data_IF_602854173096
#
_entry.id   IF_602854173096
#
_cell.length_a   1.000
_cell.length_b   1.000
_cell.length_c   1.000
_cell.angle_alpha   90.00
_cell.angle_beta   90.00
_cell.angle_gamma   90.00
#
_symmetry.space_group_name_H-M   'P 1'
#
loop_
_entity.id
_entity.type
_entity.pdbx_description
1 polymer ?
#
# COMPACT_ATOMS: atom_id res chain seq x y z
N UNK A 1 0.75 -8.07 -28.92
CA UNK A 1 1.40 -7.08 -27.89
C UNK A 1 1.93 -7.31 -27.14
N UNK A 2 3.11 -7.20 -26.72
CA UNK A 2 4.25 -7.76 -25.84
C UNK A 2 3.74 -6.60 -24.67
N UNK A 3 3.37 -7.30 -23.34
CA UNK A 3 3.30 -6.84 -22.05
C UNK A 3 4.25 -6.76 -21.39
N UNK A 4 4.09 -5.62 -20.52
CA UNK A 4 5.29 -5.22 -19.42
C UNK A 4 6.26 -6.27 -19.06
N UNK A 5 5.44 -7.47 -18.56
CA UNK A 5 6.38 -8.56 -18.40
C UNK A 5 7.54 -9.20 -19.15
N UNK A 6 6.75 -9.26 -20.69
CA UNK A 6 7.78 -9.81 -21.68
C UNK A 6 8.73 -9.19 -22.21
N UNK A 7 8.61 -7.67 -21.35
CA UNK A 7 9.98 -6.48 -21.63
C UNK A 7 10.74 -6.76 -20.38
N UNK A 8 10.30 -7.17 -19.18
CA UNK A 8 11.04 -7.22 -17.73
C UNK A 8 11.72 -8.88 -18.11
N UNK A 9 11.27 -9.66 -19.07
CA UNK A 9 11.96 -10.70 -19.48
C UNK A 9 13.09 -10.66 -20.28
N UNK A 10 13.39 -9.55 -20.83
CA UNK A 10 14.72 -9.19 -21.17
C UNK A 10 15.98 -8.25 -20.95
N UNK A 11 15.71 -8.29 -19.58
CA UNK A 11 15.83 -7.31 -18.42
C UNK A 11 17.37 -8.66 -17.88
N UNK A 12 18.52 -7.90 -17.65
CA UNK A 12 19.51 -9.14 -17.43
C UNK A 12 18.90 -9.16 -15.46
N UNK A 13 19.21 -10.29 -15.15
CA UNK A 13 18.74 -10.40 -13.70
C UNK A 13 19.52 -9.46 -12.46
N UNK A 14 20.81 -9.20 -13.30
CA UNK A 14 21.68 -7.86 -12.12
C UNK A 14 20.79 -6.27 -12.28
N UNK A 15 20.13 -6.40 -13.50
CA UNK A 15 19.84 -4.83 -14.02
C UNK A 15 18.22 -4.53 -13.42
N UNK A 16 17.77 -6.10 -12.63
CA UNK A 16 16.32 -6.22 -12.13
C UNK A 16 16.88 -6.04 -10.62
N UNK A 17 18.05 -6.40 -10.37
CA UNK A 17 17.76 -6.60 -8.87
C UNK A 17 18.28 -5.25 -8.65
N UNK A 18 19.11 -4.34 -9.27
CA UNK A 18 19.93 -2.60 -9.19
C UNK A 18 18.67 -2.16 -9.34
N UNK A 19 17.60 -2.38 -9.62
CA UNK A 19 16.30 -1.48 -9.75
C UNK A 19 15.28 -1.57 -8.70
N UNK A 20 14.89 -2.85 -8.60
CA UNK A 20 14.71 -3.39 -6.78
C UNK A 20 15.36 -2.90 -5.57
N UNK A 21 16.53 -2.93 -5.71
CA UNK A 21 17.37 -2.24 -4.87
C UNK A 21 17.55 -0.72 -4.22
N UNK A 22 17.56 -0.14 -5.67
CA UNK A 22 17.09 1.30 -5.51
C UNK A 22 16.03 1.21 -5.10
N UNK A 23 14.90 0.69 -5.22
CA UNK A 23 13.38 1.15 -4.67
C UNK A 23 13.13 0.47 -3.46
N UNK A 24 13.85 -0.17 -2.77
CA UNK A 24 13.92 -0.48 -1.50
C UNK A 24 14.63 0.06 -0.70
N UNK A 25 15.76 1.07 -1.07
CA UNK A 25 16.73 2.20 -0.29
C UNK A 25 15.84 3.31 -0.61
N UNK A 26 15.08 3.76 -1.11
CA UNK A 26 14.08 4.79 -1.00
C UNK A 26 13.14 5.31 -0.84
N UNK A 27 12.68 4.09 0.02
CA UNK A 27 10.92 4.10 1.17
C UNK A 27 12.09 3.61 2.01
N UNK A 28 12.04 4.52 3.21
CA UNK A 28 12.83 3.78 4.61
C UNK A 28 11.79 3.93 5.66
N UNK A 29 10.32 4.22 5.60
CA UNK A 29 9.54 3.79 6.49
C UNK A 29 8.38 3.55 6.24
N UNK A 30 7.24 2.45 6.43
CA UNK A 30 6.04 2.50 5.91
C UNK A 30 5.10 2.65 7.40
N UNK A 31 4.37 3.22 7.28
CA UNK A 31 3.69 4.02 7.78
C UNK A 31 2.14 4.04 7.57
N UNK A 32 1.03 4.23 8.79
CA UNK A 32 -0.75 4.17 8.42
C UNK A 32 -0.61 5.83 8.67
N UNK A 33 -1.81 6.28 8.14
CA UNK A 33 -1.51 7.85 8.18
C UNK A 33 -1.92 8.38 9.92
N UNK A 34 -2.18 7.47 10.33
CA UNK A 34 -2.33 7.73 12.18
C UNK A 34 -0.84 7.34 12.79
N UNK A 35 -0.09 6.83 12.46
CA UNK A 35 1.01 6.10 12.60
C UNK A 35 2.27 7.48 12.22
N UNK A 36 1.95 7.78 11.28
CA UNK A 36 2.86 8.90 10.71
C UNK A 36 2.56 10.64 11.20
N UNK A 37 1.26 10.43 11.69
CA UNK A 37 1.06 11.34 12.67
C UNK A 37 1.60 11.26 13.94
N UNK A 38 1.91 10.07 14.62
CA UNK A 38 2.19 9.84 15.93
C UNK A 38 3.52 10.21 15.96
N UNK A 39 4.36 9.42 14.88
CA UNK A 39 5.94 9.63 15.12
C UNK A 39 6.38 10.88 14.80
N UNK A 40 5.50 11.78 14.01
CA UNK A 40 5.62 13.44 13.93
C UNK A 40 5.19 14.21 15.44
N UNK A 41 4.80 13.80 16.15
CA UNK A 41 3.97 13.97 17.77
C UNK A 41 3.58 15.01 17.78
N UNK A 42 2.46 14.16 16.58
CA UNK A 42 1.00 15.51 16.59
C UNK A 42 -0.44 14.97 17.11
N UNK A 43 -1.01 15.46 17.81
CA UNK A 43 -2.13 15.58 18.22
C UNK A 43 -3.36 15.30 17.35
N UNK A 44 -4.29 14.70 16.91
CA UNK A 44 -5.60 14.80 16.27
C UNK A 44 -5.93 16.24 16.16
N UNK A 45 -6.37 16.73 17.65
CA UNK A 45 -6.80 18.42 17.48
C UNK A 45 -5.51 18.89 16.64
N UNK A 46 -4.35 19.38 16.54
CA UNK A 46 -3.24 19.57 15.86
C UNK A 46 -3.35 19.96 14.53
N UNK A 47 -3.76 18.58 14.05
CA UNK A 47 -4.08 18.47 12.43
C UNK A 47 -5.45 19.21 12.87
N UNK A 48 -6.51 18.67 13.01
CA UNK A 48 -7.60 19.34 12.93
C UNK A 48 -7.76 20.74 12.71
N UNK A 49 -7.16 21.62 13.32
CA UNK A 49 -6.77 23.22 13.47
C UNK A 49 -6.10 23.84 12.49
N UNK A 50 -4.96 22.45 11.98
CA UNK A 50 -4.29 23.19 10.86
C UNK A 50 -5.27 23.03 9.42
N UNK A 51 -5.70 21.88 9.66
CA UNK A 51 -7.01 21.64 8.32
C UNK A 51 -8.45 22.40 8.00
N UNK A 52 -8.40 23.37 9.59
CA UNK A 52 -9.91 23.87 9.60
C UNK A 52 -11.17 22.93 9.95
N UNK A 53 -10.94 21.57 10.56
CA UNK A 53 -11.93 20.31 10.72
C UNK A 53 -12.15 20.30 11.99
N UNK A 54 -12.89 19.43 12.54
CA UNK A 54 -13.12 19.13 14.01
C UNK A 54 -11.89 17.81 13.82
N UNK A 55 -11.40 17.50 15.28
CA UNK A 55 -10.72 16.42 15.05
C UNK A 55 -11.76 15.19 15.36
N UNK A 56 -13.05 14.60 15.31
CA UNK A 56 -13.75 13.23 15.15
C UNK A 56 -13.54 13.21 13.32
N UNK A 57 -13.35 14.69 12.44
CA UNK A 57 -13.18 14.25 11.05
C UNK A 57 -11.95 14.05 10.68
N UNK A 58 -10.72 14.75 11.45
CA UNK A 58 -9.99 13.83 11.98
C UNK A 58 -9.34 12.38 11.99
N UNK A 59 -9.93 11.75 13.08
CA UNK A 59 -9.88 10.22 13.46
C UNK A 59 -10.48 9.49 12.21
N UNK A 60 -11.82 9.98 11.73
CA UNK A 60 -12.76 9.49 10.27
C UNK A 60 -11.49 9.08 9.09
N UNK A 61 -10.98 10.10 8.77
CA UNK A 61 -10.11 10.33 7.55
C UNK A 61 -8.94 9.23 8.15
N UNK A 62 -8.25 8.99 9.27
CA UNK A 62 -7.27 8.15 9.22
C UNK A 62 -7.63 7.23 9.29
N UNK A 63 -9.19 6.60 9.81
CA UNK A 63 -9.40 4.70 9.42
C UNK A 63 -9.77 4.73 8.32
N UNK A 64 -10.30 6.15 7.24
CA UNK A 64 -10.79 5.67 5.91
C UNK A 64 -9.89 5.51 4.71
N UNK A 65 -8.55 6.41 5.25
CA UNK A 65 -7.31 6.16 4.41
C UNK A 65 -6.48 4.63 4.46
N UNK A 66 -6.56 4.11 5.40
CA UNK A 66 -6.39 2.63 5.05
C UNK A 66 -7.57 1.79 4.37
N UNK A 67 -8.52 2.26 3.85
CA UNK A 67 -9.77 1.28 3.42
C UNK A 67 -9.49 1.95 1.71
N UNK A 68 -8.99 3.05 1.55
CA UNK A 68 -9.03 3.85 0.59
C UNK A 68 -8.48 3.23 -0.28
N UNK A 69 -7.00 4.07 0.41
CA UNK A 69 -5.84 3.17 -0.32
C UNK A 69 -5.84 1.41 -0.63
N UNK A 70 -6.25 0.55 0.08
CA UNK A 70 -6.00 -0.61 -0.22
C UNK A 70 -6.84 -0.75 -1.93
N UNK A 71 -8.17 -0.20 -1.66
CA UNK A 71 -9.24 -0.41 -2.58
C UNK A 71 -8.44 0.35 -3.89
N UNK A 72 -7.46 1.33 -3.64
CA UNK A 72 -6.92 2.28 -5.12
C UNK A 72 -5.80 1.05 -5.37
N UNK A 73 -4.99 0.32 -4.44
CA UNK A 73 -4.21 -0.60 -4.55
C UNK A 73 -4.38 -1.62 -5.54
N UNK A 74 -5.90 -2.25 -5.12
CA UNK A 74 -6.57 -3.63 -5.77
C UNK A 74 -7.05 -3.01 -7.29
N UNK A 75 -7.42 -2.28 -7.74
CA UNK A 75 -7.75 -1.74 -8.94
C UNK A 75 -6.34 -1.13 -9.67
N UNK A 76 -5.30 -0.75 -8.83
CA UNK A 76 -4.06 -0.48 -9.95
C UNK A 76 -3.47 -1.51 -10.07
N UNK A 77 -3.15 -2.54 -9.36
CA UNK A 77 -2.79 -3.87 -9.20
C UNK A 77 -3.76 -5.29 -10.54
N UNK A 78 -5.18 -5.13 -10.38
CA UNK A 78 -6.05 -5.66 -11.52
C UNK A 78 -5.66 -4.76 -13.03
N UNK A 79 -4.93 -3.86 -13.21
CA UNK A 79 -4.38 -3.00 -14.68
C UNK A 79 -3.03 -3.73 -14.68
N UNK A 80 -2.76 -4.29 -13.94
CA UNK A 80 -1.09 -4.57 -14.00
C UNK A 80 -0.09 -3.79 -13.74
N UNK A 81 -0.66 -2.98 -12.99
CA UNK A 81 0.10 -1.86 -12.10
C UNK A 81 0.46 -2.03 -10.82
N UNK A 82 1.53 -0.96 -10.31
CA UNK A 82 1.85 -1.15 -8.45
C UNK A 82 1.50 0.73 -8.31
N UNK A 83 0.61 0.75 -7.19
CA UNK A 83 0.53 1.93 -6.41
C UNK A 83 1.62 2.30 -5.49
N UNK A 84 2.13 3.26 -5.10
CA UNK A 84 2.71 3.61 -4.32
C UNK A 84 3.33 5.15 -3.66
N UNK A 85 2.29 5.42 -2.31
CA UNK A 85 2.25 6.84 -2.11
C UNK A 85 2.83 7.07 -0.97
N UNK A 86 4.26 7.91 -1.67
CA UNK A 86 5.23 8.94 -0.57
C UNK A 86 4.76 9.88 -0.12
N UNK A 87 5.25 9.74 1.19
CA UNK A 87 5.08 11.59 1.75
C UNK A 87 6.62 12.13 2.08
N UNK A 88 6.73 13.20 2.06
CA UNK A 88 8.24 13.86 1.63
C UNK A 88 8.09 14.68 2.88
N UNK A 89 8.96 14.83 3.78
CA UNK A 89 9.35 15.94 4.71
C UNK A 89 10.16 16.46 4.54
N UNK A 90 10.80 17.56 5.03
CA UNK A 90 12.19 18.37 4.84
C UNK A 90 12.95 17.63 5.33
N UNK A 91 12.20 17.66 6.64
CA UNK A 91 13.50 16.84 8.03
C UNK A 91 14.12 15.51 8.18
N UNK A 92 13.35 14.60 7.44
CA UNK A 92 13.21 12.94 7.22
C UNK A 92 13.43 12.78 5.81
N UNK A 93 14.07 11.33 5.77
CA UNK A 93 13.77 10.35 4.60
C UNK A 93 12.43 10.47 4.09
N UNK A 94 12.35 9.99 3.04
CA UNK A 94 10.41 9.44 2.83
C UNK A 94 9.92 8.36 3.24
N UNK A 95 8.88 9.00 3.51
CA UNK A 95 8.07 7.43 3.93
C UNK A 95 6.68 6.94 2.92
N UNK A 96 6.48 5.99 3.12
CA UNK A 96 5.83 5.09 1.94
C UNK A 96 4.24 5.11 3.04
N UNK A 97 3.08 5.39 2.81
CA UNK A 97 1.65 5.20 3.02
C UNK A 97 1.45 3.89 3.22
N UNK A 98 1.08 3.15 4.23
CA UNK A 98 0.46 1.85 3.88
C UNK A 98 -1.31 1.77 4.56
N UNK A 99 -1.87 1.63 3.51
CA UNK A 99 -3.13 0.86 3.70
C UNK A 99 -3.05 -0.63 3.41
N UNK A 100 -2.23 -1.53 3.47
CA UNK A 100 -2.30 -2.82 2.97
C UNK A 100 -2.59 -3.84 3.84
N UNK A 101 -4.31 -3.31 4.15
CA UNK A 101 -4.80 -4.54 4.81
C UNK A 101 -4.76 -5.74 2.66
N UNK A 102 -3.93 -6.37 3.10
CA UNK A 102 -3.75 -7.50 2.29
C UNK A 102 -5.13 -8.66 2.72
N UNK A 103 -5.87 -8.72 1.80
CA UNK A 103 -7.17 -9.67 1.79
C UNK A 103 -5.89 -10.69 1.24
N UNK A 104 -5.30 -10.85 2.62
CA UNK A 104 -5.04 -12.90 2.59
C UNK A 104 -5.72 -13.57 3.38
N UNK A 105 -7.72 -13.48 3.45
CA UNK A 105 -8.11 -14.45 3.67
C UNK A 105 -9.62 -14.44 2.92
N UNK A 106 -9.26 -14.64 1.65
CA UNK A 106 -9.95 -15.45 0.11
C UNK A 106 -9.36 -16.43 0.26
N UNK A 107 -8.42 -17.10 0.61
CA UNK A 107 -7.94 -18.61 -0.09
C UNK A 107 -8.61 -19.69 0.62
N UNK A 108 -9.73 -19.91 1.56
CA UNK A 108 -10.35 -20.60 1.77
C UNK A 108 -11.78 -20.67 1.31
N UNK A 109 -11.52 -20.85 -0.16
CA UNK A 109 -12.56 -21.52 -1.20
C UNK A 109 -12.48 -22.85 -0.59
N UNK A 110 -14.02 -22.75 0.41
CA UNK A 110 -14.35 -24.24 0.29
C UNK A 110 -14.12 -25.09 -1.11
N UNK A 111 -13.54 -25.85 -0.68
CA UNK A 111 -13.24 -27.08 -2.21
C UNK A 111 -13.85 -27.96 -1.15
N UNK A 112 -15.05 -28.09 -1.11
CA UNK A 112 -16.19 -28.93 -0.50
C UNK A 112 -16.74 -29.81 -1.48
N UNK A 113 -16.36 -30.74 -2.09
CA UNK A 113 -17.26 -31.86 -2.54
C UNK A 113 -16.76 -31.84 -4.02
N UNK A 114 -16.05 -32.08 -4.97
CA UNK A 114 -15.98 -32.61 -6.27
C UNK A 114 -14.94 -34.30 -5.42
N UNK A 115 -15.41 -34.82 -5.27
CA UNK A 115 -14.83 -36.48 -4.94
C UNK A 115 -15.87 -37.73 -5.52
N UNK A 116 -15.82 -37.55 -6.81
CA UNK A 116 -15.99 -39.17 -6.91
C UNK A 116 -17.18 -39.56 -6.83
N UNK A 117 -17.76 -40.46 -7.56
CA UNK A 117 -18.04 -41.55 -7.84
C UNK A 117 -17.16 -42.92 -7.66
N UNK A 118 -17.97 -43.77 -7.05
CA UNK A 118 -18.71 -45.05 -7.73
C UNK A 118 -19.64 -45.98 -7.30
N UNK A 119 -20.55 -47.07 -7.62
CA UNK A 119 -20.33 -48.00 -9.22
C UNK A 119 -21.71 -47.90 -9.39
#
# INVERSE_FOLDING_TARGET
>A
MSTLTDRMDKLPLARRNKIEERARELIAEEMSLRDLRKARKQTQVRVAEALGINQENVSRLERRSDRLISTLSDCVEAMGGKLSLVVEFPDRRPVALTGIAALDDLSERHVEGASRSPS
#
